data_IF_812849072021
#
_entry.id   IF_812849072021
#
_cell.length_a   1.000
_cell.length_b   1.000
_cell.length_c   1.000
_cell.angle_alpha   90.00
_cell.angle_beta   90.00
_cell.angle_gamma   90.00
#
_symmetry.space_group_name_H-M   'P 1'
#
loop_
_entity.id
_entity.type
_entity.pdbx_description
1 polymer ?
#
# COMPACT_ATOMS: atom_id res chain seq x y z
N UNK A 1 -7.38 -13.60 -6.29
CA UNK A 1 -6.04 -12.78 -6.42
C UNK A 1 -5.56 -12.25 -5.21
N UNK A 2 -4.21 -12.13 -5.62
CA UNK A 2 -3.61 -11.71 -4.56
C UNK A 2 -3.34 -10.17 -4.51
N UNK A 3 -2.92 -9.53 -2.96
CA UNK A 3 -3.34 -7.57 -2.84
C UNK A 3 -2.25 -7.73 -3.95
N UNK A 4 -0.86 -7.89 -3.77
CA UNK A 4 0.13 -7.40 -4.58
C UNK A 4 -0.24 -7.37 -6.30
N UNK A 5 -1.11 -8.18 -6.98
CA UNK A 5 -1.40 -8.06 -8.14
C UNK A 5 -2.60 -6.53 -8.18
N UNK A 6 -3.07 -6.02 -7.15
CA UNK A 6 -4.06 -5.40 -7.15
C UNK A 6 -3.93 -4.04 -7.70
N UNK A 7 -3.98 -3.26 -8.67
CA UNK A 7 -3.77 -1.89 -9.40
C UNK A 7 -4.10 -0.74 -8.99
N UNK A 8 -3.77 0.13 -8.49
CA UNK A 8 -4.15 1.70 -8.69
C UNK A 8 -5.20 2.11 -8.90
N UNK A 9 -6.36 2.53 -7.82
CA UNK A 9 -7.97 2.39 -7.96
C UNK A 9 -8.88 1.06 -8.15
N UNK A 10 -8.04 0.28 -7.68
CA UNK A 10 -8.84 -0.92 -7.42
C UNK A 10 -9.30 -0.87 -6.12
N UNK A 11 -10.85 -1.50 -5.86
CA UNK A 11 -11.31 -1.79 -4.99
C UNK A 11 -11.77 -2.86 -4.42
N UNK A 12 -11.05 -3.63 -3.20
CA UNK A 12 -10.70 -4.95 -2.79
C UNK A 12 -10.70 -5.52 -1.90
N UNK A 13 -11.59 -6.99 -1.62
CA UNK A 13 -12.23 -7.11 -0.41
C UNK A 13 -10.96 -8.34 -0.02
N UNK A 14 -11.22 -8.22 1.53
CA UNK A 14 -9.95 -9.25 2.14
C UNK A 14 -10.84 -10.55 2.08
N UNK A 15 -10.26 -11.79 1.54
CA UNK A 15 -11.00 -13.11 1.11
C UNK A 15 -10.80 -13.92 2.42
N UNK A 16 -8.77 -13.85 2.54
CA UNK A 16 -7.86 -14.76 3.27
C UNK A 16 -7.20 -14.47 3.75
N UNK A 17 -6.17 -14.72 4.69
CA UNK A 17 -4.66 -14.10 5.17
C UNK A 17 -4.23 -15.57 5.33
N UNK A 18 -2.97 -15.39 4.51
CA UNK A 18 -2.58 -16.29 3.93
C UNK A 18 -0.75 -16.25 4.73
N UNK A 19 0.04 -17.38 5.37
CA UNK A 19 0.80 -17.76 6.53
C UNK A 19 1.57 -17.47 7.79
N UNK A 20 2.58 -17.61 8.43
CA UNK A 20 2.62 -18.02 9.36
C UNK A 20 1.84 -17.13 10.58
N UNK A 21 1.92 -17.69 11.90
CA UNK A 21 0.80 -16.84 12.97
C UNK A 21 1.61 -15.68 13.19
N UNK A 22 2.95 -15.55 13.10
CA UNK A 22 3.74 -13.73 13.08
C UNK A 22 3.83 -12.96 11.90
N UNK A 23 2.72 -13.48 11.04
CA UNK A 23 2.70 -12.41 9.67
C UNK A 23 1.10 -12.13 9.95
N UNK A 24 0.43 -13.31 10.69
CA UNK A 24 -1.29 -13.07 10.93
C UNK A 24 -1.35 -11.92 11.98
N UNK A 25 -0.71 -11.98 13.20
CA UNK A 25 -0.65 -11.47 14.13
C UNK A 25 -0.15 -9.65 13.95
N UNK A 26 0.61 -9.40 12.58
CA UNK A 26 1.19 -8.63 12.33
C UNK A 26 0.17 -7.76 11.24
N UNK A 27 -0.46 -8.18 10.86
CA UNK A 27 -1.49 -7.94 9.81
C UNK A 27 -2.78 -7.51 10.57
N UNK A 28 -2.93 -8.23 11.52
CA UNK A 28 -4.07 -8.25 12.47
C UNK A 28 -3.54 -6.86 13.22
N UNK A 29 -2.43 -6.40 13.80
CA UNK A 29 -2.07 -5.37 14.24
C UNK A 29 -2.03 -4.00 13.71
N UNK A 30 -2.07 -4.00 12.60
CA UNK A 30 -2.60 -3.24 11.52
C UNK A 30 -3.66 -2.90 11.44
N UNK A 31 -4.94 -3.49 11.75
CA UNK A 31 -5.93 -3.45 11.98
C UNK A 31 -6.90 -4.06 10.37
N UNK A 32 -6.22 -4.84 9.84
CA UNK A 32 -6.19 -5.72 9.01
C UNK A 32 -7.48 -7.32 9.24
N UNK A 33 -8.67 -7.08 8.67
CA UNK A 33 -9.35 -8.27 9.07
C UNK A 33 -9.88 -8.41 7.94
N UNK A 34 -10.24 -10.06 7.84
CA UNK A 34 -10.97 -10.80 6.88
C UNK A 34 -12.34 -10.08 6.91
N UNK A 35 -13.13 -9.89 5.37
CA UNK A 35 -13.84 -9.58 4.80
C UNK A 35 -14.22 -7.82 4.74
N UNK A 36 -12.76 -6.97 5.60
CA UNK A 36 -12.34 -5.61 5.52
C UNK A 36 -12.13 -5.40 3.67
N UNK A 37 -12.55 -3.69 3.59
CA UNK A 37 -12.59 -3.23 2.12
C UNK A 37 -11.57 -2.24 2.51
N UNK A 38 -10.77 -2.49 0.80
CA UNK A 38 -9.78 -1.27 0.77
C UNK A 38 -9.77 -0.75 -0.78
N UNK A 39 -9.14 0.68 -0.49
CA UNK A 39 -9.27 1.03 -1.82
C UNK A 39 -7.64 1.40 -2.42
N UNK A 40 -7.14 0.48 -2.99
CA UNK A 40 -5.67 0.49 -3.60
C UNK A 40 -5.36 2.20 -4.33
N UNK A 41 -4.63 3.33 -3.31
CA UNK A 41 -4.46 4.57 -4.00
C UNK A 41 -3.74 4.59 -4.89
N UNK A 42 -2.10 3.76 -3.95
CA UNK A 42 -1.17 3.86 -4.64
C UNK A 42 -0.01 3.11 -4.88
N UNK A 43 0.69 2.85 -5.39
CA UNK A 43 2.17 2.03 -5.53
C UNK A 43 3.44 2.80 -5.47
N UNK A 44 4.56 2.52 -4.24
CA UNK A 44 5.45 2.51 -4.30
C UNK A 44 6.55 1.83 -4.27
N UNK A 45 6.77 1.45 -5.37
CA UNK A 45 8.10 0.65 -5.49
C UNK A 45 7.86 -0.97 -4.66
N UNK A 46 8.34 -1.14 -3.66
CA UNK A 46 7.94 -2.40 -2.86
C UNK A 46 6.78 -2.24 -1.54
N UNK A 47 6.12 -0.75 -1.56
CA UNK A 47 4.78 -0.63 -0.67
C UNK A 47 3.65 -0.68 -1.64
N UNK A 48 2.85 -0.51 -0.85
CA UNK A 48 1.55 -0.29 -1.24
C UNK A 48 0.60 0.88 -0.46
N UNK A 49 0.06 2.17 -0.89
CA UNK A 49 -0.64 2.29 0.14
C UNK A 49 -2.31 2.41 -0.51
N UNK A 50 -3.12 1.69 0.30
CA UNK A 50 -4.23 1.47 0.53
C UNK A 50 -5.24 2.20 1.76
N UNK A 51 -6.32 2.61 1.14
CA UNK A 51 -7.66 3.46 1.99
C UNK A 51 -8.76 2.49 2.12
N UNK A 52 -9.04 2.46 3.89
CA UNK A 52 -10.10 2.11 4.39
C UNK A 52 -11.05 3.27 5.15
N UNK A 53 -12.12 3.72 4.32
CA UNK A 53 -12.77 4.79 4.92
C UNK A 53 -12.20 6.42 4.64
N UNK A 54 -11.77 6.48 6.40
CA UNK A 54 -10.82 7.46 6.52
C UNK A 54 -9.53 6.80 6.80
N UNK A 55 -9.29 5.74 6.97
CA UNK A 55 -7.50 5.21 7.15
C UNK A 55 -6.56 5.40 6.09
N UNK A 56 -5.56 5.62 5.76
CA UNK A 56 -4.72 5.14 5.48
C UNK A 56 -3.30 4.48 5.86
N UNK A 57 -3.26 2.71 5.15
CA UNK A 57 -2.10 2.15 5.36
C UNK A 57 -1.18 2.15 4.35
N UNK A 58 0.07 1.71 4.77
CA UNK A 58 0.94 1.61 3.90
C UNK A 58 1.47 0.46 4.45
N UNK A 59 1.27 -0.46 3.29
CA UNK A 59 1.65 -2.10 3.30
C UNK A 59 2.80 -2.68 2.09
N UNK A 60 3.38 -3.23 3.36
CA UNK A 60 4.51 -4.15 2.39
C UNK A 60 4.57 -4.68 1.47
N UNK A 61 5.32 -5.29 0.52
CA UNK A 61 5.17 -6.24 -0.67
C UNK A 61 5.19 -7.70 -0.03
N UNK A 62 5.94 -7.65 0.83
CA UNK A 62 5.94 -8.90 1.63
C UNK A 62 4.72 -9.43 2.46
N UNK A 63 4.40 -8.53 3.04
CA UNK A 63 2.61 -8.36 3.57
C UNK A 63 1.72 -8.69 2.70
N UNK A 64 1.77 -8.11 1.28
CA UNK A 64 0.90 -7.99 0.48
C UNK A 64 0.86 -9.32 -0.18
N UNK A 65 1.68 -9.93 -0.83
CA UNK A 65 1.89 -11.59 -1.29
C UNK A 65 1.12 -12.41 -0.17
N UNK A 66 0.69 -12.36 1.10
CA UNK A 66 -0.22 -13.32 1.98
C UNK A 66 -1.57 -12.96 2.07
N UNK A 67 -2.09 -11.80 1.26
CA UNK A 67 -3.31 -10.92 1.30
C UNK A 67 -4.13 -11.71 0.16
N UNK A 68 -5.08 -12.56 0.48
CA UNK A 68 -5.93 -13.33 -1.09
C UNK A 68 -7.24 -11.89 -0.71
N UNK A 69 -7.24 -11.55 -2.24
CA UNK A 69 -8.21 -10.37 -2.58
C UNK A 69 -8.98 -10.74 -3.64
N UNK A 70 -10.71 -10.34 -3.27
CA UNK A 70 -11.40 -10.15 -4.27
C UNK A 70 -11.88 -8.77 -5.08
N UNK A 71 -11.46 -8.71 -6.28
CA UNK A 71 -12.20 -7.47 -7.00
C UNK A 71 -13.36 -6.87 -6.56
N UNK A 72 -14.35 -6.44 -6.81
CA UNK A 72 -15.26 -5.79 -6.34
C UNK A 72 -15.56 -4.48 -7.30
N UNK A 73 -14.68 -3.64 -7.00
CA UNK A 73 -14.73 -2.42 -8.78
C UNK A 73 -13.00 -2.54 -8.92
N UNK A 74 -13.21 -2.23 -10.25
CA UNK A 74 -12.30 -1.28 -10.83
C UNK A 74 -12.66 -0.09 -11.22
N UNK A 75 -12.19 1.05 -10.39
CA UNK A 75 -11.86 2.26 -10.83
C UNK A 75 -10.70 2.74 -11.59
N UNK A 76 -10.56 3.23 -12.90
CA UNK A 76 -9.10 3.73 -13.10
C UNK A 76 -9.24 5.18 -12.79
N UNK A 77 -8.06 5.41 -12.06
CA UNK A 77 -7.08 6.41 -12.51
C UNK A 77 -5.54 5.98 -12.31
N UNK A 78 -4.43 6.01 -13.37
CA UNK A 78 -2.98 5.72 -13.07
C UNK A 78 -2.26 6.63 -11.86
N UNK A 79 -1.59 5.66 -11.27
CA UNK A 79 -0.87 6.01 -9.92
C UNK A 79 -0.29 7.04 -10.77
N UNK A 80 -0.94 8.23 -9.70
CA UNK A 80 -0.06 9.54 -9.81
C UNK A 80 1.17 9.71 -9.15
N UNK A 81 2.11 9.49 -10.17
CA UNK A 81 3.73 9.29 -8.97
C UNK A 81 3.87 10.94 -9.31
N UNK A 82 3.29 11.65 -8.08
CA UNK A 82 4.13 13.00 -8.21
C UNK A 82 4.77 12.95 -6.93
N UNK A 83 6.26 12.69 -7.84
CA UNK A 83 8.02 12.74 -7.09
C UNK A 83 7.41 13.91 -6.20
N UNK A 84 8.70 13.91 -4.89
CA UNK A 84 8.52 15.15 -4.08
C UNK A 84 9.28 15.93 -4.88
N UNK A 85 8.85 16.98 -4.91
CA UNK A 85 9.21 18.24 -5.79
C UNK A 85 10.45 18.65 -4.92
N UNK A 86 11.98 17.98 -5.44
CA UNK A 86 12.84 17.95 -4.40
C UNK A 86 13.41 19.04 -4.02
N UNK A 87 13.72 19.36 -2.66
CA UNK A 87 14.09 20.19 -2.34
C UNK A 87 14.85 21.16 -3.10
N UNK A 88 14.74 22.52 -4.08
CA UNK A 88 16.15 22.92 -4.61
C UNK A 88 17.36 23.22 -3.80
N UNK A 89 18.52 22.54 -4.76
CA UNK A 89 19.32 22.31 -4.31
C UNK A 89 20.01 23.33 -3.56
N UNK A 90 20.10 23.49 -1.90
CA UNK A 90 20.49 24.69 -1.28
C UNK A 90 21.63 24.53 -1.54
N UNK A 91 22.38 25.02 -2.64
CA UNK A 91 23.73 25.29 -2.48
C UNK A 91 24.57 25.07 -0.93
N UNK A 92 25.31 24.69 -0.45
CA UNK A 92 25.76 25.09 1.31
C UNK A 92 27.22 25.37 0.32
N UNK A 93 27.76 26.25 -0.11
CA UNK A 93 28.78 26.91 -0.35
C UNK A 93 29.80 26.82 1.11
N UNK A 94 29.84 25.88 2.06
CA UNK A 94 30.64 25.76 2.94
C UNK A 94 32.48 25.87 3.06
N UNK A 95 32.91 26.86 3.03
CA UNK A 95 33.58 27.06 3.34
C UNK A 95 35.21 26.53 3.51
N UNK A 96 36.24 25.47 3.24
CA UNK A 96 36.91 24.97 3.82
C UNK A 96 38.16 26.22 3.68
N UNK A 97 38.67 26.83 4.74
CA UNK A 97 39.72 27.55 4.94
C UNK A 97 41.17 26.37 5.02
#
# INVERSE_FOLDING_TARGET
MLLIEARCGDKVKINEILGNEAVLKKIEAMGLRKGDIFEVIQRWGRNLLIKNGNNRLVISSDIAKNIEVELIETSPPPCEFKPCKGKKWRWRWGWFK
#
